data_IF_083043497965
#
_entry.id   IF_083043497965
#
_cell.length_a   1.000
_cell.length_b   1.000
_cell.length_c   1.000
_cell.angle_alpha   90.00
_cell.angle_beta   90.00
_cell.angle_gamma   90.00
#
_symmetry.space_group_name_H-M   'P 1'
#
loop_
_entity.id
_entity.type
_entity.pdbx_description
1 polymer ?
#
# COMPACT_ATOMS: atom_id res chain seq x y z
N UNK A 1 22.69 -0.25 -22.78
CA UNK A 1 22.32 -0.25 -24.18
C UNK A 1 21.74 0.56 -24.43
N UNK A 2 20.33 1.10 -24.14
CA UNK A 2 19.84 2.16 -24.22
C UNK A 2 20.44 3.72 -24.45
N UNK A 3 21.57 4.17 -23.51
CA UNK A 3 22.33 5.24 -24.13
C UNK A 3 23.20 5.03 -25.06
N UNK A 4 23.32 4.07 -25.58
CA UNK A 4 24.29 3.82 -26.87
C UNK A 4 23.69 3.35 -28.31
N UNK A 5 22.04 3.27 -28.02
CA UNK A 5 21.21 3.68 -29.59
C UNK A 5 21.56 4.94 -29.86
N UNK A 6 21.45 5.07 -31.47
CA UNK A 6 21.03 7.06 -31.81
C UNK A 6 19.83 7.55 -31.03
N UNK A 7 20.13 9.15 -30.54
CA UNK A 7 19.21 9.27 -29.90
C UNK A 7 17.44 9.51 -30.98
N UNK A 8 16.74 8.97 -30.23
CA UNK A 8 15.33 9.23 -31.13
C UNK A 8 14.93 10.95 -31.15
N UNK A 9 14.33 11.24 -32.52
CA UNK A 9 14.15 12.48 -32.85
C UNK A 9 12.97 12.72 -31.73
N UNK A 10 13.06 14.15 -31.10
CA UNK A 10 12.58 14.85 -30.10
C UNK A 10 12.63 14.42 -28.90
N UNK A 11 13.72 13.65 -28.36
CA UNK A 11 14.36 13.84 -27.12
C UNK A 11 15.31 14.09 -26.78
N UNK A 12 16.37 15.03 -25.78
CA UNK A 12 17.25 15.01 -25.69
C UNK A 12 18.19 13.67 -24.69
N UNK A 13 19.69 14.25 -25.45
CA UNK A 13 20.29 12.75 -24.59
C UNK A 13 20.48 12.92 -23.27
N UNK A 14 20.28 13.91 -22.61
CA UNK A 14 19.84 13.76 -21.26
C UNK A 14 18.92 12.64 -20.66
N UNK A 15 17.74 13.04 -21.54
CA UNK A 15 16.33 12.29 -21.31
C UNK A 15 16.94 10.80 -22.15
N UNK A 16 17.32 10.41 -22.95
CA UNK A 16 17.88 9.53 -23.03
C UNK A 16 18.22 8.85 -21.88
N UNK A 17 19.54 9.35 -21.42
CA UNK A 17 20.04 8.75 -20.18
C UNK A 17 18.81 8.71 -18.99
N UNK A 18 18.54 9.37 -18.77
CA UNK A 18 17.04 9.32 -17.91
C UNK A 18 16.48 8.10 -17.90
N UNK A 19 15.93 7.88 -19.16
CA UNK A 19 15.11 6.68 -19.89
C UNK A 19 16.21 5.27 -19.62
N UNK A 20 17.61 5.09 -19.93
CA UNK A 20 18.24 4.27 -19.49
C UNK A 20 18.37 4.22 -18.14
N UNK A 21 18.60 4.74 -17.07
CA UNK A 21 19.07 4.74 -15.73
C UNK A 21 17.51 4.18 -15.17
N UNK A 22 16.30 4.67 -15.23
CA UNK A 22 15.23 4.59 -14.96
C UNK A 22 14.57 3.17 -15.43
N UNK A 23 14.78 2.34 -17.03
CA UNK A 23 15.09 1.36 -17.14
C UNK A 23 15.54 0.24 -16.03
N UNK A 24 16.83 0.65 -16.20
CA UNK A 24 17.71 -0.22 -15.25
C UNK A 24 17.56 -0.33 -13.95
N UNK A 25 16.84 0.94 -13.41
CA UNK A 25 16.86 0.56 -11.82
C UNK A 25 15.28 -0.28 -11.85
N UNK A 26 14.54 -0.05 -12.66
CA UNK A 26 12.95 -0.97 -12.38
C UNK A 26 13.83 -2.48 -12.53
N UNK A 27 14.38 -2.51 -13.57
CA UNK A 27 15.11 -4.40 -14.01
C UNK A 27 15.57 -4.25 -12.64
N UNK A 28 16.63 -3.67 -11.69
CA UNK A 28 16.81 -4.26 -10.91
C UNK A 28 15.97 -4.40 -9.37
N UNK A 29 15.20 -3.18 -9.51
CA UNK A 29 13.71 -3.63 -8.35
C UNK A 29 13.21 -4.66 -8.56
N UNK A 30 13.11 -4.78 -9.60
CA UNK A 30 12.21 -6.36 -10.21
C UNK A 30 13.10 -8.05 -10.01
N UNK A 31 14.09 -7.83 -10.13
CA UNK A 31 14.78 -8.82 -10.21
C UNK A 31 15.92 -9.12 -8.85
N UNK A 32 16.11 -8.10 -8.05
CA UNK A 32 16.70 -7.65 -6.43
C UNK A 32 17.57 -8.44 -6.18
N UNK A 33 18.91 -7.53 -7.31
CA UNK A 33 19.57 -8.33 -7.29
C UNK A 33 21.04 -7.57 -5.67
N UNK A 34 20.16 -6.64 -5.27
CA UNK A 34 20.55 -6.01 -4.08
C UNK A 34 19.68 -5.41 -3.34
N UNK A 35 19.87 -5.49 -1.59
CA UNK A 35 18.88 -4.21 -0.97
C UNK A 35 18.18 -3.01 -1.70
N UNK A 36 17.06 -2.66 -1.40
CA UNK A 36 16.83 -1.12 -1.92
C UNK A 36 17.69 -0.08 -1.77
N UNK A 37 18.32 0.16 -0.49
CA UNK A 37 18.97 1.43 -0.08
C UNK A 37 20.04 1.05 -1.46
N UNK A 38 21.06 -0.08 -1.48
CA UNK A 38 22.11 -0.19 -2.29
C UNK A 38 21.28 0.28 -4.20
N UNK A 39 20.24 -0.36 -4.45
CA UNK A 39 19.75 0.08 -5.91
C UNK A 39 19.67 1.33 -5.60
N UNK A 40 19.25 2.35 -4.65
CA UNK A 40 19.19 4.03 -4.67
C UNK A 40 20.26 4.22 -4.64
N UNK A 41 21.47 4.16 -4.19
CA UNK A 41 22.54 4.63 -4.33
C UNK A 41 23.09 4.76 -5.49
N UNK A 42 23.46 3.70 -6.38
CA UNK A 42 23.76 2.90 -7.59
C UNK A 42 22.71 3.77 -8.38
N UNK A 43 21.33 3.93 -8.62
CA UNK A 43 20.87 4.77 -9.05
C UNK A 43 21.37 6.35 -9.33
N UNK A 44 21.37 7.01 -8.05
CA UNK A 44 21.79 7.89 -7.88
C UNK A 44 22.88 8.27 -8.34
N UNK A 45 24.03 7.88 -8.48
CA UNK A 45 25.81 7.99 -8.92
C UNK A 45 25.65 7.61 -10.28
N UNK A 46 24.63 7.18 -10.89
CA UNK A 46 24.27 6.86 -12.44
C UNK A 46 23.88 8.13 -12.93
N UNK A 47 22.83 8.47 -12.86
CA UNK A 47 22.17 9.79 -12.75
C UNK A 47 22.90 11.18 -12.41
N UNK A 48 24.06 11.00 -11.82
CA UNK A 48 24.80 12.25 -11.70
C UNK A 48 26.29 12.10 -12.79
N UNK A 49 26.50 10.75 -13.11
CA UNK A 49 27.80 10.19 -13.80
C UNK A 49 27.41 10.32 -15.39
N UNK A 50 25.98 10.47 -15.48
CA UNK A 50 25.49 10.67 -16.96
C UNK A 50 25.05 11.47 -17.31
N UNK A 51 25.07 12.59 -16.31
CA UNK A 51 24.79 13.94 -16.23
C UNK A 51 23.36 14.66 -16.43
N UNK A 52 22.59 13.43 -15.86
CA UNK A 52 21.13 13.43 -16.17
C UNK A 52 20.53 14.70 -14.82
N UNK A 53 21.05 14.39 -13.04
CA UNK A 53 20.95 14.94 -12.50
C UNK A 53 22.39 15.62 -12.03
N UNK A 54 22.52 16.95 -10.81
CA UNK A 54 23.22 17.45 -10.26
C UNK A 54 23.80 16.85 -9.40
N UNK A 55 24.77 16.58 -8.17
CA UNK A 55 24.66 15.94 -6.88
C UNK A 55 23.69 16.27 -5.96
N UNK A 56 23.14 17.25 -5.68
CA UNK A 56 22.46 17.74 -4.82
C UNK A 56 20.82 17.28 -5.31
N UNK A 57 20.76 17.16 -6.66
CA UNK A 57 19.37 17.05 -7.23
C UNK A 57 19.20 15.47 -6.58
N UNK A 58 19.90 14.88 -7.42
CA UNK A 58 19.96 13.04 -7.00
C UNK A 58 19.92 12.55 -5.82
N UNK A 59 20.37 13.35 -5.05
CA UNK A 59 20.00 13.34 -3.25
C UNK A 59 18.59 13.37 -2.83
N UNK A 60 18.03 14.53 -3.30
CA UNK A 60 17.17 15.73 -3.40
C UNK A 60 16.07 14.57 -2.46
N UNK A 61 15.91 13.63 -3.13
CA UNK A 61 14.68 12.26 -2.55
C UNK A 61 14.49 11.99 -1.47
N UNK A 62 16.06 12.06 -0.71
CA UNK A 62 15.81 11.41 -0.06
C UNK A 62 15.69 12.55 1.61
N UNK A 63 15.62 13.28 1.26
CA UNK A 63 15.31 14.38 1.93
C UNK A 63 13.85 15.38 1.74
N UNK A 64 13.00 14.27 1.00
CA UNK A 64 11.72 14.89 0.56
C UNK A 64 10.67 14.86 1.84
N UNK A 65 9.43 15.52 1.61
CA UNK A 65 8.87 15.50 2.48
C UNK A 65 7.78 14.21 2.86
N UNK A 66 7.82 13.73 2.14
CA UNK A 66 7.19 12.25 2.24
C UNK A 66 7.86 11.24 3.16
N UNK A 67 9.34 11.46 2.77
CA UNK A 67 9.95 10.46 3.46
C UNK A 67 9.99 10.78 4.95
N UNK A 68 9.78 11.91 5.06
CA UNK A 68 9.65 12.22 6.54
C UNK A 68 7.97 12.30 7.41
N UNK A 69 7.17 12.37 6.39
CA UNK A 69 5.82 11.62 6.53
C UNK A 69 5.75 10.32 6.71
N UNK A 70 6.05 9.37 6.07
CA UNK A 70 6.36 7.85 6.61
C UNK A 70 6.99 7.65 7.64
N UNK A 71 8.04 8.56 7.64
CA UNK A 71 9.01 8.00 9.28
C UNK A 71 7.49 8.34 10.27
N UNK A 72 6.81 9.59 10.23
CA UNK A 72 6.10 9.48 11.27
C UNK A 72 4.93 8.93 11.45
N UNK A 73 4.52 8.74 10.25
CA UNK A 73 3.97 7.26 10.41
C UNK A 73 4.15 6.02 10.87
N UNK A 74 5.20 5.66 10.42
CA UNK A 74 5.97 4.40 11.01
C UNK A 74 5.74 4.51 12.36
N UNK A 75 6.38 5.75 13.05
CA UNK A 75 6.57 5.81 14.26
C UNK A 75 5.31 5.61 15.48
N UNK A 76 3.95 6.55 14.69
CA UNK A 76 3.11 5.90 15.13
C UNK A 76 2.10 5.26 15.32
N UNK A 77 2.29 4.45 13.59
CA UNK A 77 1.77 2.95 13.84
C UNK A 77 2.55 1.48 14.71
N UNK A 78 4.17 1.98 14.79
CA UNK A 78 4.96 1.67 15.82
C UNK A 78 4.29 1.24 17.16
N UNK A 79 4.12 2.76 17.80
CA UNK A 79 3.08 2.97 18.95
C UNK A 79 2.10 2.05 19.45
N UNK A 80 1.08 1.65 18.70
CA UNK A 80 -0.09 1.21 18.56
C UNK A 80 0.08 -0.26 19.08
N UNK A 81 1.65 -0.84 18.13
CA UNK A 81 1.79 -2.34 18.21
C UNK A 81 2.85 -2.42 19.99
N UNK A 82 3.32 -1.30 20.07
CA UNK A 82 4.24 -1.20 21.43
C UNK A 82 3.14 -1.58 22.67
N UNK A 83 2.00 -0.85 22.52
CA UNK A 83 1.22 -0.84 23.83
C UNK A 83 0.30 -1.97 23.55
N UNK A 84 0.10 -2.70 22.69
CA UNK A 84 -1.34 -4.43 22.18
C UNK A 84 -2.01 -3.56 22.16
N UNK A 85 -2.43 -1.90 21.44
CA UNK A 85 -3.77 -1.67 21.03
C UNK A 85 -4.03 -2.32 20.07
N UNK A 86 -3.30 -2.41 19.06
CA UNK A 86 -4.22 -3.28 17.82
C UNK A 86 -4.22 -4.78 18.08
N UNK A 87 -3.67 -5.42 18.72
CA UNK A 87 -4.12 -6.41 19.48
C UNK A 87 -5.57 -6.62 20.45
N UNK A 88 -5.34 -5.75 21.45
CA UNK A 88 -6.88 -5.60 21.68
C UNK A 88 -8.07 -5.23 20.91
N UNK A 89 -8.07 -4.33 19.72
CA UNK A 89 -8.80 -3.97 18.91
C UNK A 89 -9.54 -5.19 18.22
N UNK A 90 -8.33 -5.98 17.45
CA UNK A 90 -8.15 -7.43 17.36
C UNK A 90 -9.26 -8.15 17.65
N UNK A 91 -8.95 -8.58 19.28
CA UNK A 91 -9.09 -9.19 19.64
C UNK A 91 -10.61 -8.97 20.09
N UNK A 92 -11.04 -7.71 21.02
CA UNK A 92 -12.08 -7.54 20.96
C UNK A 92 -13.01 -7.92 19.91
N UNK A 93 -12.44 -7.08 18.59
CA UNK A 93 -13.48 -7.31 17.06
C UNK A 93 -14.22 -8.85 16.35
N UNK A 94 -12.94 -9.74 17.13
CA UNK A 94 -12.95 -10.90 16.52
C UNK A 94 -14.12 -11.87 17.22
N UNK A 95 -13.92 -10.91 18.89
CA UNK A 95 -14.84 -11.67 19.89
C UNK A 95 -16.18 -11.47 19.15
N UNK A 96 -16.57 -10.63 19.03
CA UNK A 96 -17.89 -9.82 18.51
C UNK A 96 -18.31 -10.44 17.27
N UNK A 97 -17.65 -11.16 16.26
CA UNK A 97 -18.04 -11.79 15.14
C UNK A 97 -17.94 -13.51 14.86
N UNK A 98 -17.15 -14.24 16.33
CA UNK A 98 -16.73 -15.43 16.39
C UNK A 98 -18.21 -16.19 16.69
N UNK A 99 -19.32 -15.70 16.64
CA UNK A 99 -20.69 -16.81 16.36
C UNK A 99 -20.85 -18.08 15.85
N UNK A 100 -20.72 -17.72 14.23
CA UNK A 100 -21.17 -18.07 12.95
C UNK A 100 -19.81 -18.31 12.24
N UNK A 101 -18.72 -19.73 11.45
CA UNK A 101 -17.61 -19.26 10.76
C UNK A 101 -18.00 -18.70 9.30
N UNK A 102 -19.22 -18.41 9.23
CA UNK A 102 -19.43 -16.92 8.25
C UNK A 102 -19.14 -16.08 8.49
N UNK A 103 -20.16 -14.96 9.64
CA UNK A 103 -19.65 -14.32 10.50
C UNK A 103 -18.35 -13.56 10.93
N UNK A 104 -17.62 -14.92 11.25
CA UNK A 104 -15.90 -15.10 11.69
C UNK A 104 -15.26 -14.51 10.34
N UNK A 105 -15.28 -15.52 9.62
CA UNK A 105 -14.62 -15.08 8.25
C UNK A 105 -15.32 -13.68 7.78
N UNK A 106 -16.31 -13.01 7.49
CA UNK A 106 -16.48 -11.71 7.43
C UNK A 106 -15.88 -11.01 8.12
N UNK A 107 -15.78 -10.75 9.57
CA UNK A 107 -15.03 -10.06 10.95
C UNK A 107 -13.65 -10.03 10.88
N UNK A 108 -12.94 -11.30 10.02
CA UNK A 108 -11.57 -11.37 9.98
C UNK A 108 -11.20 -10.10 8.60
N UNK A 109 -12.07 -9.90 7.49
CA UNK A 109 -12.10 -9.54 6.50
C UNK A 109 -12.16 -8.42 6.83
N UNK A 110 -13.10 -7.66 7.50
CA UNK A 110 -13.38 -6.45 8.10
C UNK A 110 -12.20 -6.18 8.98
N UNK A 111 -11.77 -6.57 10.19
CA UNK A 111 -10.88 -6.38 11.12
C UNK A 111 -9.29 -6.32 10.33
N UNK A 112 -9.31 -7.01 9.65
CA UNK A 112 -7.66 -6.66 8.90
C UNK A 112 -7.86 -5.67 8.04
N UNK A 113 -8.80 -5.36 7.10
CA UNK A 113 -9.05 -3.73 6.49
C UNK A 113 -8.34 -2.61 7.41
N UNK A 114 -9.59 -2.63 8.25
CA UNK A 114 -9.83 -1.36 9.47
C UNK A 114 -8.40 -1.24 10.15
N UNK A 115 -7.75 -2.20 11.02
CA UNK A 115 -6.52 -2.36 11.05
C UNK A 115 -5.17 -1.56 9.64
N UNK A 116 -5.34 -2.23 8.22
CA UNK A 116 -4.90 -2.03 7.20
C UNK A 116 -4.67 -0.36 6.89
N UNK A 117 -5.83 0.33 7.49
CA UNK A 117 -5.84 2.18 7.70
C UNK A 117 -5.62 2.38 8.11
N UNK A 118 -4.77 1.55 9.79
CA UNK A 118 -4.16 2.36 10.33
C UNK A 118 -2.64 1.72 10.48
N UNK A 119 -2.03 1.06 9.86
CA UNK A 119 -0.68 0.57 10.07
C UNK A 119 -0.52 -0.22 8.77
N UNK A 120 0.52 -0.61 8.13
CA UNK A 120 1.03 -0.82 6.98
C UNK A 120 0.36 -2.46 6.88
N UNK A 121 0.03 -2.92 5.79
CA UNK A 121 -0.81 -4.03 5.73
C UNK A 121 -0.23 -5.52 6.42
N UNK A 122 1.31 -5.61 6.07
CA UNK A 122 1.99 -6.84 6.31
C UNK A 122 2.10 -6.71 7.73
N UNK A 123 2.21 -5.59 8.95
CA UNK A 123 2.11 -5.55 9.98
C UNK A 123 0.70 -6.45 10.57
N UNK A 124 -0.17 -5.66 10.16
CA UNK A 124 -2.00 -6.08 10.57
C UNK A 124 -1.35 -7.86 10.39
N UNK A 125 -0.96 -8.56 9.02
CA UNK A 125 -0.82 -9.61 8.77
C UNK A 125 -0.23 -10.33 10.01
N UNK A 126 1.19 -9.61 10.42
CA UNK A 126 1.72 -10.34 11.56
C UNK A 126 1.00 -10.38 12.80
N UNK A 127 0.42 -9.29 13.07
CA UNK A 127 -0.17 -9.40 14.07
C UNK A 127 -1.07 -10.03 14.38
N UNK A 128 -2.19 -10.61 13.41
CA UNK A 128 -3.03 -11.85 13.64
C UNK A 128 -2.72 -13.15 13.04
N UNK A 129 -1.65 -13.27 12.56
CA UNK A 129 -1.56 -14.64 12.33
C UNK A 129 -1.43 -15.60 13.46
N UNK A 130 -0.54 -15.10 14.21
CA UNK A 130 -0.42 -15.84 15.83
C UNK A 130 -2.06 -15.87 16.42
N UNK A 131 -2.61 -15.14 16.23
CA UNK A 131 -3.86 -15.54 17.13
C UNK A 131 -4.56 -16.16 16.14
N UNK A 132 -4.86 -16.16 14.73
CA UNK A 132 -5.85 -16.96 14.07
C UNK A 132 -5.14 -18.47 14.33
N UNK A 133 -3.69 -18.66 14.25
CA UNK A 133 -2.70 -20.11 14.27
C UNK A 133 -3.19 -20.30 15.85
N UNK A 134 -3.13 -19.66 16.69
CA UNK A 134 -3.78 -20.21 17.90
C UNK A 134 -5.39 -21.07 18.40
N UNK A 135 -6.56 -19.96 17.48
CA UNK A 135 -7.72 -20.18 17.52
C UNK A 135 -7.57 -21.92 16.36
N UNK A 136 -6.88 -21.86 15.25
CA UNK A 136 -7.03 -23.28 14.35
C UNK A 136 -6.36 -24.18 14.97
N UNK A 137 -5.40 -24.27 15.66
CA UNK A 137 -4.47 -25.10 16.63
C UNK A 137 -5.12 -25.83 17.62
N UNK A 138 -6.10 -24.69 18.48
CA UNK A 138 -6.80 -25.23 19.39
C UNK A 138 -8.10 -26.07 19.07
N UNK A 139 -8.77 -25.76 18.09
CA UNK A 139 -9.91 -26.59 17.64
C UNK A 139 -9.64 -28.16 17.58
N UNK A 140 -10.57 -28.84 17.81
CA UNK A 140 -10.22 -30.25 18.47
C UNK A 140 -9.78 -31.27 17.28
N UNK A 141 -10.35 -31.09 15.97
CA UNK A 141 -9.84 -31.26 14.90
C UNK A 141 -9.09 -30.77 14.06
N UNK A 142 -8.30 -31.96 13.08
CA UNK A 142 -7.17 -30.77 12.76
C UNK A 142 -7.71 -30.01 11.48
N UNK A 143 -7.41 -29.19 11.51
CA UNK A 143 -7.56 -27.57 10.86
C UNK A 143 -6.80 -27.42 9.62
N UNK A 144 -5.93 -28.48 9.31
CA UNK A 144 -4.81 -28.41 8.38
C UNK A 144 -5.92 -28.73 6.87
N UNK A 145 -5.20 -27.84 6.08
CA UNK A 145 -5.85 -27.78 4.62
C UNK A 145 -7.61 -27.46 4.69
N UNK A 146 -8.04 -27.20 5.56
CA UNK A 146 -9.53 -27.65 5.54
C UNK A 146 -10.16 -25.90 4.84
N UNK A 147 -11.16 -25.58 4.21
CA UNK A 147 -12.02 -24.47 3.48
C UNK A 147 -12.01 -23.35 4.91
N UNK A 148 -12.34 -23.73 5.59
CA UNK A 148 -12.51 -22.61 6.90
C UNK A 148 -10.93 -22.06 6.88
N UNK A 149 -9.90 -22.92 7.32
CA UNK A 149 -8.92 -22.57 7.76
C UNK A 149 -8.32 -21.36 6.81
N UNK A 150 -8.08 -22.00 4.61
CA UNK A 150 -7.71 -21.52 4.09
C UNK A 150 -8.69 -19.66 3.64
N UNK A 151 -9.66 -20.44 3.90
CA UNK A 151 -10.35 -18.68 4.19
C UNK A 151 -9.89 -17.76 5.26
N UNK A 152 -9.68 -18.19 6.37
CA UNK A 152 -9.43 -17.36 7.48
C UNK A 152 -8.08 -16.77 7.19
N UNK A 153 -7.04 -17.63 6.71
CA UNK A 153 -5.50 -17.13 6.52
C UNK A 153 -5.90 -15.87 5.30
N UNK A 154 -6.46 -16.46 4.30
CA UNK A 154 -6.47 -15.69 2.91
C UNK A 154 -7.02 -14.54 2.97
N UNK A 155 -8.37 -13.94 4.23
CA UNK A 155 -8.94 -13.01 4.50
C UNK A 155 -7.97 -11.87 5.19
N UNK A 156 -6.57 -12.51 6.09
CA UNK A 156 -6.06 -11.37 6.30
C UNK A 156 -4.86 -10.71 5.39
N UNK A 157 -4.64 -11.37 4.04
CA UNK A 157 -3.87 -11.19 3.15
C UNK A 157 -4.72 -9.84 2.72
N UNK A 158 -5.75 -11.00 1.93
CA UNK A 158 -6.63 -9.77 1.11
C UNK A 158 -7.32 -8.72 1.87
N UNK A 159 -8.05 -8.89 2.63
CA UNK A 159 -8.24 -7.76 3.58
C UNK A 159 -7.86 -6.57 4.03
N UNK A 160 -6.27 -7.10 4.44
CA UNK A 160 -5.11 -5.70 4.93
C UNK A 160 -5.08 -5.30 3.66
N UNK A 161 -4.66 -6.55 2.27
CA UNK A 161 -3.71 -5.43 1.02
C UNK A 161 -4.99 -4.47 0.85
N UNK A 162 -6.56 -4.97 0.56
CA UNK A 162 -7.74 -3.84 -0.10
C UNK A 162 -7.75 -2.14 1.14
N UNK A 163 -8.13 -2.90 2.62
CA UNK A 163 -7.87 -2.01 3.39
C UNK A 163 -6.57 -0.86 3.25
N UNK A 164 -5.59 -1.01 2.76
CA UNK A 164 -4.70 -0.81 2.88
C UNK A 164 -4.42 1.01 1.71
N UNK A 165 -5.45 0.60 0.87
CA UNK A 165 -6.26 1.71 0.55
C UNK A 165 -6.59 2.48 0.73
N UNK A 166 -7.31 2.73 1.51
CA UNK A 166 -8.02 3.45 2.59
C UNK A 166 -7.53 4.97 3.20
N UNK A 167 -6.26 4.40 3.50
CA UNK A 167 -5.74 5.94 4.02
C UNK A 167 -4.55 6.02 3.23
N UNK A 168 -3.64 7.37 3.82
CA UNK A 168 -1.99 7.15 3.75
C UNK A 168 -1.26 6.44 4.83
N UNK A 169 -1.70 6.09 5.71
CA UNK A 169 -0.93 5.05 6.33
C UNK A 169 -1.20 3.52 6.02
N UNK A 170 -2.16 3.17 5.43
CA UNK A 170 -2.04 1.91 5.32
C UNK A 170 -1.08 1.42 4.03
N UNK A 171 -0.59 2.04 3.29
CA UNK A 171 0.36 1.25 2.40
C UNK A 171 1.08 2.58 1.83
N UNK A 172 2.37 2.36 1.39
CA UNK A 172 3.76 3.20 1.89
C UNK A 172 3.33 3.43 0.51
N UNK A 173 3.11 2.78 -0.98
CA UNK A 173 2.46 3.56 -2.21
C UNK A 173 1.59 4.50 -1.78
N UNK A 174 1.07 4.85 -0.74
CA UNK A 174 -0.37 5.86 -0.91
C UNK A 174 0.66 7.49 -1.37
N UNK A 175 1.28 7.55 0.16
CA UNK A 175 2.16 9.05 0.82
C UNK A 175 3.33 9.21 -0.98
N UNK A 176 3.66 7.85 -1.12
CA UNK A 176 4.70 7.94 -2.39
C UNK A 176 4.05 8.16 -3.60
N UNK A 177 2.84 8.02 -4.11
CA UNK A 177 1.91 8.68 -4.97
C UNK A 177 1.58 9.94 -5.21
N UNK A 178 1.55 10.36 -3.89
CA UNK A 178 1.09 11.82 -3.60
C UNK A 178 2.10 12.61 -4.34
N UNK A 179 3.61 12.23 -3.35
CA UNK A 179 4.87 12.83 -3.93
C UNK A 179 5.21 13.16 -5.26
N UNK A 180 5.25 12.29 -6.01
CA UNK A 180 5.07 12.03 -7.31
C UNK A 180 4.10 12.66 -7.93
N UNK A 181 3.03 12.46 -7.46
CA UNK A 181 1.69 14.10 -7.93
C UNK A 181 2.54 15.43 -7.95
N UNK A 182 2.75 15.34 -6.74
CA UNK A 182 3.14 16.87 -6.13
C UNK A 182 4.34 17.44 -7.00
N UNK A 183 5.38 16.58 -7.18
CA UNK A 183 6.35 16.57 -8.06
C UNK A 183 6.04 17.39 -9.45
N UNK A 184 4.96 16.73 -9.77
CA UNK A 184 4.53 17.32 -11.64
C UNK A 184 3.62 18.07 -11.54
N UNK A 185 3.09 18.43 -10.94
CA UNK A 185 2.18 19.61 -10.46
C UNK A 185 2.15 20.69 -9.77
N UNK A 186 2.51 20.27 -8.80
CA UNK A 186 2.70 21.33 -8.01
C UNK A 186 1.58 21.51 -6.64
N UNK A 187 0.65 20.17 -6.66
CA UNK A 187 -0.87 20.24 -6.11
C UNK A 187 -0.81 19.67 -5.14
N UNK A 188 -1.05 19.85 -4.06
CA UNK A 188 -1.52 19.15 -2.55
C UNK A 188 -2.75 18.63 -2.42
N UNK A 189 -2.48 16.71 -2.31
CA UNK A 189 -3.80 16.03 -1.93
C UNK A 189 -3.58 16.07 -0.45
N UNK A 190 -4.76 16.43 0.48
CA UNK A 190 -4.97 16.07 1.47
C UNK A 190 -5.56 14.53 2.38
N UNK A 191 -5.15 14.15 3.40
CA UNK A 191 -5.61 13.30 4.03
C UNK A 191 -6.79 12.46 3.65
N UNK A 192 -8.17 13.90 3.61
CA UNK A 192 -9.31 13.48 3.57
C UNK A 192 -9.32 13.36 2.38
N UNK A 193 -9.38 14.40 1.15
CA UNK A 193 -9.20 13.51 -0.34
C UNK A 193 -8.88 12.12 -0.57
N UNK A 194 -8.08 12.13 0.07
CA UNK A 194 -7.12 10.31 -0.59
C UNK A 194 -8.16 9.43 0.33
N UNK A 195 -8.77 10.07 1.29
CA UNK A 195 -9.77 8.77 1.98
C UNK A 195 -11.07 9.09 1.57
N UNK A 196 -11.74 9.94 0.98
CA UNK A 196 -12.81 10.21 0.25
C UNK A 196 -12.69 9.78 -1.30
N UNK A 197 -11.82 9.57 -1.39
CA UNK A 197 -11.60 8.77 -3.06
C UNK A 197 -11.46 7.97 -3.16
N UNK A 198 -11.01 6.96 -2.00
CA UNK A 198 -10.57 5.71 -1.99
C UNK A 198 -11.69 4.52 -0.71
N UNK A 199 -12.07 5.14 0.42
CA UNK A 199 -13.28 4.72 0.70
C UNK A 199 -13.88 3.52 0.35
N UNK A 200 -15.16 4.53 -0.79
CA UNK A 200 -16.27 3.87 -1.02
C UNK A 200 -15.77 2.24 -1.56
N UNK A 201 -14.62 2.53 -2.94
CA UNK A 201 -14.36 1.46 -3.23
C UNK A 201 -13.80 0.35 -2.58
N UNK A 202 -12.93 0.33 -1.16
CA UNK A 202 -12.56 -0.51 -0.19
C UNK A 202 -13.35 -1.08 0.39
N UNK A 203 -14.85 -0.15 0.83
CA UNK A 203 -16.01 -0.52 1.33
C UNK A 203 -16.59 -1.85 0.65
N UNK A 204 -16.56 -1.96 -0.53
CA UNK A 204 -17.61 -2.50 -1.95
C UNK A 204 -16.00 -3.71 -2.31
N UNK A 205 -14.74 -3.44 -2.22
CA UNK A 205 -14.20 -4.57 -2.19
C UNK A 205 -14.42 -5.74 -0.86
N UNK A 206 -14.56 -5.12 0.56
CA UNK A 206 -13.96 -5.88 1.41
C UNK A 206 -15.34 -7.10 1.24
N UNK A 207 -16.68 -6.58 0.63
CA UNK A 207 -18.20 -7.68 0.37
C UNK A 207 -17.23 -8.42 -0.52
N UNK A 208 -16.44 -7.99 -1.34
CA UNK A 208 -16.20 -8.82 -2.75
C UNK A 208 -15.44 -10.06 -2.01
N UNK A 209 -14.61 -9.30 -1.37
CA UNK A 209 -13.19 -10.11 -0.97
C UNK A 209 -14.18 -11.47 0.07
N UNK A 210 -14.90 -11.31 0.76
CA UNK A 210 -16.19 -12.05 1.79
C UNK A 210 -16.77 -13.22 0.66
N UNK A 211 -17.43 -12.44 -0.32
CA UNK A 211 -17.89 -13.64 -1.14
C UNK A 211 -17.05 -14.09 -1.89
N UNK A 212 -16.04 -13.99 -2.55
CA UNK A 212 -15.05 -14.77 -3.36
C UNK A 212 -14.56 -16.04 -2.39
N UNK A 213 -14.16 -15.40 -1.09
CA UNK A 213 -13.42 -16.22 -0.44
C UNK A 213 -14.66 -17.34 0.29
N UNK A 214 -15.60 -16.98 0.29
CA UNK A 214 -16.94 -18.01 0.82
C UNK A 214 -17.24 -19.31 -0.32
N UNK A 215 -17.27 -18.22 -1.80
CA UNK A 215 -17.59 -19.34 -2.81
C UNK A 215 -16.58 -19.99 -3.36
N UNK A 216 -15.35 -19.87 -2.85
CA UNK A 216 -14.18 -20.77 -3.39
C UNK A 216 -13.50 -21.70 -2.19
N UNK A 217 -14.28 -21.23 -1.05
CA UNK A 217 -13.93 -22.49 0.07
C UNK A 217 -15.56 -22.28 1.38
N UNK A 218 -16.75 -23.02 0.49
CA UNK A 218 -17.33 -23.21 1.23
C UNK A 218 -16.95 -24.17 2.58
N UNK A 219 -17.09 -23.04 4.11
CA UNK A 219 -16.94 -23.24 5.04
C UNK A 219 -17.77 -24.36 5.68
N UNK A 220 -17.29 -25.08 6.38
CA UNK A 220 -17.42 -26.48 7.52
C UNK A 220 -18.35 -25.76 8.46
N UNK A 221 -19.02 -26.81 8.99
CA UNK A 221 -19.54 -26.38 10.32
C UNK A 221 -18.77 -26.80 11.33
N UNK A 222 -18.46 -25.87 12.18
CA UNK A 222 -17.22 -26.13 13.41
C UNK A 222 -17.93 -25.38 14.45
N UNK A 223 -17.20 -26.15 15.69
CA UNK A 223 -17.88 -25.67 16.76
C UNK A 223 -16.84 -24.29 16.83
N UNK A 224 -17.77 -23.25 17.46
CA UNK A 224 -17.65 -21.88 17.31
C UNK A 224 -17.34 -21.82 19.06
N UNK A 225 -17.86 -22.51 19.84
CA UNK A 225 -18.01 -22.14 20.98
C UNK A 225 -16.48 -21.96 21.61
N UNK A 226 -15.49 -22.95 21.46
CA UNK A 226 -13.93 -23.19 21.77
C UNK A 226 -13.62 -22.00 21.18
N UNK A 227 -13.88 -21.17 20.25
CA UNK A 227 -12.89 -19.91 19.67
C UNK A 227 -13.86 -18.70 20.19
N UNK A 228 -14.86 -18.84 20.73
CA UNK A 228 -15.38 -17.86 21.33
C UNK A 228 -14.84 -18.02 22.79
N UNK A 229 -14.77 -19.03 23.52
CA UNK A 229 -14.06 -19.49 24.61
C UNK A 229 -12.72 -19.12 24.93
N UNK A 230 -12.16 -19.03 24.03
CA UNK A 230 -10.40 -18.44 23.66
C UNK A 230 -10.64 -17.30 23.39
N UNK A 231 -11.07 -16.05 22.80
CA UNK A 231 -11.09 -14.87 22.40
C UNK A 231 -11.54 -14.55 23.69
N UNK A 232 -12.55 -14.46 24.66
CA UNK A 232 -13.02 -14.34 26.13
C UNK A 232 -11.85 -13.93 26.59
N UNK A 233 -11.25 -15.25 26.57
CA UNK A 233 -9.98 -15.54 28.01
C UNK A 233 -8.64 -14.91 27.42
N UNK A 234 -8.38 -14.60 26.16
CA UNK A 234 -7.28 -13.58 25.55
C UNK A 234 -7.70 -11.95 25.96
N UNK A 235 -9.51 -11.53 25.93
CA UNK A 235 -9.47 -10.51 26.22
C UNK A 235 -9.72 -9.69 27.72
N UNK A 236 -10.35 -11.31 28.26
CA UNK A 236 -9.69 -10.84 29.80
C UNK A 236 -8.43 -10.78 30.28
N UNK A 237 -7.30 -11.35 29.45
CA UNK A 237 -5.98 -11.53 29.86
C UNK A 237 -5.74 -10.12 29.66
N UNK A 238 -6.03 -9.54 28.68
CA UNK A 238 -5.60 -7.81 28.68
C UNK A 238 -5.85 -6.93 29.78
N UNK A 239 -6.85 -7.24 30.54
CA UNK A 239 -7.54 -6.65 31.14
C UNK A 239 -7.71 -5.04 31.19
N UNK A 240 -7.68 -4.12 31.71
CA UNK A 240 -8.32 -2.71 31.43
C UNK A 240 -7.55 -1.99 30.69
N UNK A 241 -8.04 -0.86 29.85
CA UNK A 241 -6.92 -0.08 29.22
C UNK A 241 -6.26 0.62 30.10
N UNK A 242 -5.09 0.22 29.36
CA UNK A 242 -3.47 1.22 30.56
C UNK A 242 -3.72 2.35 29.86
N UNK A 243 -2.65 3.05 30.98
CA UNK A 243 -2.63 4.47 30.27
C UNK A 243 -1.47 4.79 29.08
N UNK A 244 -0.74 4.01 28.81
CA UNK A 244 -0.08 3.73 27.46
C UNK A 244 -1.01 4.07 26.24
N UNK A 245 -1.93 2.79 26.36
CA UNK A 245 -3.03 2.49 25.43
C UNK A 245 -3.70 4.10 25.51
N UNK A 246 -4.39 4.56 26.26
CA UNK A 246 -5.19 5.99 26.22
C UNK A 246 -4.21 7.16 25.62
N UNK A 247 -2.69 7.30 26.10
CA UNK A 247 -1.90 8.21 25.02
C UNK A 247 -1.88 7.90 23.42
N UNK A 248 -1.93 6.61 23.49
CA UNK A 248 -1.79 6.57 22.02
C UNK A 248 -2.88 6.48 20.99
N UNK A 249 -4.01 6.48 22.05
CA UNK A 249 -5.69 6.87 21.23
C UNK A 249 -5.71 8.13 20.58
N UNK A 250 -4.89 8.59 21.86
CA UNK A 250 -5.35 10.02 22.39
C UNK A 250 -3.99 11.15 20.79
N UNK A 251 -2.98 10.52 20.85
CA UNK A 251 -2.19 10.75 19.33
C UNK A 251 -2.21 10.62 17.79
N UNK A 252 -2.88 8.93 17.94
CA UNK A 252 -3.49 8.62 16.71
C UNK A 252 -4.81 9.49 16.68
N UNK A 253 -5.97 10.01 17.04
CA UNK A 253 -6.97 11.20 17.01
C UNK A 253 -6.28 12.38 16.76
N UNK A 254 -5.55 12.94 17.62
CA UNK A 254 -4.77 14.48 17.31
C UNK A 254 -4.12 14.35 16.22
N UNK A 255 -2.79 12.97 15.75
CA UNK A 255 -2.89 12.97 14.07
C UNK A 255 -3.94 13.56 13.03
N UNK A 256 -5.02 12.36 13.06
CA UNK A 256 -6.15 12.38 12.03
C UNK A 256 -6.62 13.68 12.20
N UNK A 257 -6.95 14.41 13.15
CA UNK A 257 -7.61 15.85 13.37
C UNK A 257 -6.39 16.98 12.34
N UNK A 258 -5.24 16.80 12.89
CA UNK A 258 -4.17 18.10 12.63
C UNK A 258 -4.25 17.40 11.15
N UNK A 259 -4.23 16.41 10.26
CA UNK A 259 -4.10 16.11 8.48
C UNK A 259 -5.45 16.35 8.37
N UNK A 260 -6.24 16.35 8.51
CA UNK A 260 -7.73 16.81 7.85
C UNK A 260 -7.61 18.35 8.03
N UNK A 261 -7.47 18.75 9.05
CA UNK A 261 -7.57 20.53 9.20
C UNK A 261 -6.20 21.45 8.53
N UNK A 262 -5.01 20.82 8.85
CA UNK A 262 -3.35 21.45 9.03
C UNK A 262 -3.07 21.01 7.61
N UNK A 263 -2.91 19.64 7.17
CA UNK A 263 -2.44 19.20 6.43
C UNK A 263 -1.81 19.74 5.07
N UNK A 264 -2.67 20.50 4.59
CA UNK A 264 -1.94 21.54 3.65
C UNK A 264 -1.65 22.31 3.79
N UNK A 265 -1.90 23.15 4.73
CA UNK A 265 -1.46 24.35 5.47
C UNK A 265 -0.36 24.15 5.64
N UNK A 266 0.82 23.29 6.85
CA UNK A 266 1.37 23.48 7.04
C UNK A 266 2.42 22.17 6.92
N UNK A 267 1.65 21.20 5.92
CA UNK A 267 2.06 20.04 5.11
C UNK A 267 2.03 18.71 6.05
N UNK A 268 1.04 17.28 5.41
CA UNK A 268 1.62 16.51 6.41
C UNK A 268 2.39 15.72 7.25
N UNK A 269 3.78 15.74 6.12
CA UNK A 269 4.90 16.05 6.77
C UNK A 269 5.27 16.25 8.03
N UNK A 270 5.28 17.77 8.19
CA UNK A 270 5.16 18.45 9.20
C UNK A 270 4.38 17.68 10.78
N UNK A 271 3.14 17.61 10.38
CA UNK A 271 1.97 16.91 11.33
C UNK A 271 2.88 15.74 11.98
N UNK A 272 2.90 14.53 11.21
CA UNK A 272 3.52 13.24 11.12
C UNK A 272 4.85 13.26 11.77
N UNK A 273 5.48 14.63 11.47
CA UNK A 273 6.78 14.30 12.27
C UNK A 273 6.76 15.31 13.77
N UNK A 274 5.82 15.86 14.03
CA UNK A 274 5.18 16.90 15.17
C UNK A 274 4.53 15.69 16.12
N UNK A 275 3.73 15.04 16.00
CA UNK A 275 3.48 14.01 16.27
C UNK A 275 3.89 12.94 17.05
N UNK A 276 5.47 12.47 16.13
CA UNK A 276 6.66 11.27 16.53
C UNK A 276 6.98 12.42 17.14
N UNK A 277 7.80 13.59 17.11
CA UNK A 277 8.04 14.20 18.83
C UNK A 277 7.31 14.28 19.54
N UNK A 278 6.20 14.49 20.04
CA UNK A 278 5.01 14.16 20.73
C UNK A 278 4.98 12.84 21.83
N UNK A 279 5.22 11.79 20.73
CA UNK A 279 5.27 10.64 21.71
C UNK A 279 6.18 10.43 21.76
N UNK A 280 7.50 10.79 21.26
CA UNK A 280 9.16 11.11 22.42
C UNK A 280 9.29 11.61 23.35
N UNK A 281 8.80 12.95 23.53
CA UNK A 281 8.77 14.29 24.72
C UNK A 281 7.54 13.41 25.94
N UNK A 282 6.39 12.75 25.19
CA UNK A 282 5.37 12.18 26.52
C UNK A 282 5.80 11.13 27.08
N UNK A 283 7.64 10.32 26.86
CA UNK A 283 8.04 9.11 26.97
C UNK A 283 7.27 7.94 26.44
N UNK A 284 6.68 7.92 25.65
CA UNK A 284 5.19 7.29 25.33
C UNK A 284 5.98 6.17 24.02
N UNK A 285 7.13 6.81 23.32
CA UNK A 285 8.05 6.12 22.50
C UNK A 285 9.63 6.54 22.66
N UNK A 286 10.30 5.37 22.95
CA UNK A 286 12.03 6.18 22.69
C UNK A 286 12.69 5.67 21.60
N UNK A 287 13.46 6.53 21.22
CA UNK A 287 14.60 6.47 20.51
C UNK A 287 14.76 4.60 19.45
N UNK A 288 15.40 3.88 20.67
CA UNK A 288 15.75 2.68 21.15
C UNK A 288 15.01 1.67 20.58
N UNK A 289 13.19 2.07 20.82
CA UNK A 289 11.91 1.49 20.34
C UNK A 289 11.64 1.42 18.95
N UNK A 290 12.29 2.24 18.08
CA UNK A 290 11.90 2.61 16.93
C UNK A 290 13.29 2.54 15.97
N UNK A 291 14.03 3.17 16.29
CA UNK A 291 15.55 2.85 15.40
C UNK A 291 15.68 1.28 14.68
N UNK A 292 15.46 0.56 15.29
CA UNK A 292 15.73 -0.89 14.83
C UNK A 292 14.09 -1.07 14.33
N UNK A 293 13.42 -0.75 13.87
CA UNK A 293 11.90 -0.74 13.15
C UNK A 293 11.37 -0.27 12.32
N UNK A 294 12.71 0.76 11.92
CA UNK A 294 11.60 1.54 10.81
C UNK A 294 12.69 0.52 9.20
N UNK A 295 11.87 0.96 8.29
CA UNK A 295 11.98 -0.45 6.99
C UNK A 295 12.98 0.33 6.16
N UNK A 296 14.13 0.56 6.44
CA UNK A 296 15.29 1.72 5.86
C UNK A 296 14.91 1.08 4.10
N UNK A 297 14.78 -0.52 3.68
CA UNK A 297 14.61 -1.02 2.62
C UNK A 297 13.95 -0.13 1.52
N UNK A 298 12.46 0.55 2.42
CA UNK A 298 10.97 1.13 1.77
C UNK A 298 11.39 2.85 1.82
N UNK A 299 12.01 3.40 2.64
CA UNK A 299 12.31 4.58 2.55
C UNK A 299 13.34 4.83 1.58
N UNK A 300 14.70 4.08 1.37
CA UNK A 300 15.52 4.14 0.20
C UNK A 300 14.66 3.73 -1.09
N UNK A 301 13.87 3.04 -0.98
CA UNK A 301 13.09 2.74 -2.27
C UNK A 301 12.23 3.86 -2.65
N UNK A 302 11.72 4.70 -1.81
CA UNK A 302 11.15 5.87 -1.91
C UNK A 302 12.01 6.88 -2.53
N UNK A 303 12.68 7.37 -2.03
CA UNK A 303 14.11 8.20 -2.26
C UNK A 303 14.16 8.26 -3.86
N UNK A 304 14.44 7.28 -4.12
CA UNK A 304 15.10 6.25 -5.81
C UNK A 304 14.09 6.56 -6.74
N UNK A 305 12.66 6.58 -6.09
CA UNK A 305 11.62 6.84 -7.02
C UNK A 305 11.18 8.19 -7.17
N UNK A 306 11.06 8.92 -6.43
CA UNK A 306 11.22 10.37 -6.22
C UNK A 306 12.29 11.00 -6.99
N UNK A 307 13.45 10.30 -6.62
CA UNK A 307 14.20 10.81 -8.08
C UNK A 307 14.37 10.56 -9.07
N UNK A 308 14.14 9.39 -9.47
CA UNK A 308 14.00 8.88 -11.03
C UNK A 308 12.54 9.66 -11.61
N UNK A 309 11.61 9.98 -10.72
CA UNK A 309 10.74 11.11 -11.28
C UNK A 309 10.77 12.05 -11.33
N UNK A 310 11.94 12.98 -10.79
CA UNK A 310 12.16 14.28 -11.50
C UNK A 310 13.09 14.31 -12.30
N UNK A 311 13.95 13.20 -13.04
CA UNK A 311 14.81 13.24 -13.59
C UNK A 311 13.97 13.02 -14.57
N UNK A 312 13.17 12.26 -14.87
CA UNK A 312 12.22 12.22 -16.17
C UNK A 312 11.46 13.17 -15.81
N UNK A 313 11.22 13.95 -15.12
CA UNK A 313 10.54 15.03 -15.47
C UNK A 313 11.27 15.90 -16.00
N UNK A 314 12.71 16.69 -15.23
CA UNK A 314 13.19 17.56 -16.10
C UNK A 314 13.56 17.62 -17.22
N UNK A 315 14.06 16.13 -17.68
CA UNK A 315 14.79 15.70 -18.77
C UNK A 315 13.57 15.78 -19.93
N UNK A 316 12.59 15.88 -19.87
CA UNK A 316 11.44 15.54 -20.72
C UNK A 316 11.48 14.66 -21.20
N UNK A 317 11.88 13.33 -20.35
CA UNK A 317 11.85 12.59 -21.21
C UNK A 317 10.33 11.50 -20.66
N UNK A 318 9.68 11.76 -19.41
CA UNK A 318 8.45 11.25 -19.41
C UNK A 318 7.62 12.08 -20.89
N UNK A 319 7.46 13.17 -21.14
CA UNK A 319 6.84 13.69 -21.91
C UNK A 319 7.00 12.80 -23.45
N UNK A 320 8.10 12.37 -23.83
CA UNK A 320 8.71 11.97 -25.03
C UNK A 320 7.54 10.19 -24.91
N UNK A 321 7.83 9.63 -23.66
CA UNK A 321 7.41 8.36 -23.54
C UNK A 321 5.67 8.86 -23.65
N UNK A 322 5.30 9.29 -23.10
CA UNK A 322 3.64 9.72 -22.87
C UNK A 322 3.34 9.66 -24.27
N UNK A 323 3.76 10.85 -25.18
CA UNK A 323 3.38 11.43 -26.81
C UNK A 323 3.58 9.66 -27.23
N UNK A 324 4.49 9.14 -27.42
CA UNK A 324 5.12 8.10 -27.70
C UNK A 324 3.94 7.19 -27.98
N UNK A 325 3.40 6.72 -26.71
CA UNK A 325 2.42 5.85 -26.33
C UNK A 325 1.18 6.26 -27.02
N UNK A 326 0.80 7.20 -26.96
CA UNK A 326 -0.50 8.28 -27.18
C UNK A 326 -0.50 7.55 -28.97
N UNK A 327 0.77 7.87 -29.19
CA UNK A 327 0.18 7.34 -30.82
C UNK A 327 -0.08 6.16 -31.36
N UNK A 328 0.11 5.55 -30.79
CA UNK A 328 -0.19 3.57 -30.56
C UNK A 328 -1.29 3.37 -29.76
N UNK A 329 -1.96 4.35 -28.68
CA UNK A 329 -3.66 3.90 -27.94
C UNK A 329 -4.61 5.24 -28.83
N UNK A 330 -5.87 4.42 -29.23
CA UNK A 330 -6.38 5.18 -29.72
C UNK A 330 -6.73 6.22 -28.53
N UNK A 331 -6.98 7.33 -29.01
CA UNK A 331 -7.46 8.31 -28.16
C UNK A 331 -9.00 8.19 -26.92
N UNK A 332 -9.42 6.87 -26.62
CA UNK A 332 -10.62 7.02 -26.18
C UNK A 332 -9.70 7.04 -24.37
N UNK A 333 -10.07 7.78 -23.41
CA UNK A 333 -9.55 7.86 -22.13
C UNK A 333 -10.15 7.06 -21.47
N UNK A 334 -11.28 6.37 -22.01
CA UNK A 334 -11.53 4.76 -20.79
C UNK A 334 -10.62 3.77 -21.11
N UNK A 335 -10.40 3.58 -22.41
CA UNK A 335 -9.27 2.77 -22.55
C UNK A 335 -7.79 2.58 -22.07
N UNK A 336 -7.46 3.87 -22.38
CA UNK A 336 -6.14 4.30 -21.49
C UNK A 336 -6.14 4.01 -19.98
N UNK A 337 -7.15 4.45 -19.29
CA UNK A 337 -7.38 3.68 -18.02
C UNK A 337 -7.27 2.70 -17.70
N UNK A 338 -8.40 1.41 -18.91
CA UNK A 338 -8.29 0.47 -18.16
C UNK A 338 -6.82 -0.38 -18.40
N UNK A 339 -5.98 0.03 -19.69
CA UNK A 339 -4.66 -0.32 -19.46
C UNK A 339 -3.89 -0.35 -18.31
N UNK A 340 -4.24 0.98 -17.83
CA UNK A 340 -3.38 1.35 -16.52
C UNK A 340 -3.74 0.75 -15.60
N UNK A 341 -5.06 0.91 -15.45
CA UNK A 341 -5.45 -0.40 -14.19
C UNK A 341 -5.23 -1.37 -14.46
N UNK A 342 -5.11 -2.06 -15.08
CA UNK A 342 -4.84 -3.64 -15.62
C UNK A 342 -3.37 -3.76 -15.39
N UNK A 343 -2.65 -2.99 -16.09
CA UNK A 343 -1.51 -3.05 -15.97
C UNK A 343 -0.57 -2.68 -14.49
N UNK A 344 -1.23 -1.97 -13.60
CA UNK A 344 -0.76 -1.53 -12.42
C UNK A 344 -0.90 -2.55 -11.23
N UNK A 345 -2.41 -3.67 -11.46
CA UNK A 345 -2.77 -4.79 -11.15
C UNK A 345 -1.56 -5.69 -11.26
N UNK A 346 -1.58 -5.76 -12.48
CA UNK A 346 -0.34 -6.92 -13.08
C UNK A 346 0.82 -7.03 -12.74
N UNK A 347 1.42 -6.04 -13.01
CA UNK A 347 2.62 -5.62 -12.41
C UNK A 347 3.04 -5.64 -10.68
N UNK A 348 2.01 -5.29 -10.35
CA UNK A 348 1.88 -5.47 -8.49
C UNK A 348 2.08 -6.83 -7.93
N UNK A 349 1.54 -7.67 -9.11
CA UNK A 349 2.00 -9.19 -8.66
C UNK A 349 3.04 -9.59 -8.77
N UNK A 350 4.35 -9.13 -9.46
CA UNK A 350 5.27 -9.11 -9.72
C UNK A 350 6.84 -8.71 -9.10
N UNK A 351 6.09 -7.40 -8.52
CA UNK A 351 6.91 -6.57 -7.84
C UNK A 351 5.97 -5.98 -6.65
N UNK A 352 7.13 -5.46 -5.99
CA UNK A 352 6.22 -4.50 -4.78
C UNK A 352 5.33 -3.24 -5.55
N UNK A 353 4.36 -3.08 -4.63
CA UNK A 353 3.24 -2.57 -4.94
C UNK A 353 3.80 -0.94 -5.32
N UNK A 354 4.96 -0.82 -4.04
CA UNK A 354 5.34 0.96 -4.14
C UNK A 354 6.38 0.97 -5.56
N UNK A 355 7.05 -0.26 -5.67
CA UNK A 355 7.91 -0.28 -6.88
C UNK A 355 7.15 -0.25 -8.27
N UNK A 356 5.81 -0.25 -8.05
CA UNK A 356 4.97 -0.72 -9.41
C UNK A 356 4.37 0.84 -9.33
N UNK A 357 4.01 1.26 -7.97
CA UNK A 357 3.17 3.00 -8.49
C UNK A 357 4.79 3.54 -9.14
N UNK A 358 5.47 3.62 -8.57
CA UNK A 358 7.01 4.29 -8.68
C UNK A 358 7.18 4.15 -10.47
N UNK A 359 7.17 2.99 -10.60
CA UNK A 359 7.19 3.05 -12.27
C UNK A 359 6.28 3.64 -13.20
N UNK A 360 4.96 3.24 -12.83
CA UNK A 360 4.06 3.71 -13.37
C UNK A 360 3.57 4.96 -13.61
N UNK A 361 3.71 5.42 -12.39
CA UNK A 361 2.52 6.77 -12.24
C UNK A 361 3.44 7.99 -13.26
N UNK A 362 4.44 8.33 -13.15
CA UNK A 362 5.35 9.56 -14.20
C UNK A 362 4.54 9.47 -15.20
N UNK A 363 4.92 8.48 -15.81
CA UNK A 363 4.26 8.32 -16.93
C UNK A 363 2.66 7.99 -17.20
N UNK A 364 2.16 7.73 -16.24
CA UNK A 364 0.89 8.09 -15.94
C UNK A 364 -0.10 9.39 -16.28
N UNK A 365 0.52 10.00 -15.30
CA UNK A 365 0.39 11.96 -15.32
C UNK A 365 1.15 12.45 -16.61
N UNK A 366 1.48 12.14 -17.03
CA UNK A 366 2.17 12.47 -18.45
C UNK A 366 1.10 12.36 -19.35
N UNK A 367 0.56 11.32 -19.42
CA UNK A 367 -0.65 10.65 -20.63
C UNK A 367 -1.75 11.51 -20.25
N UNK A 368 -2.21 11.23 -18.65
CA UNK A 368 -3.40 12.22 -18.67
C UNK A 368 -3.47 13.73 -19.30
N UNK A 369 -2.22 14.31 -18.30
CA UNK A 369 -2.04 15.68 -18.80
C UNK A 369 -2.34 16.28 -20.21
N UNK A 370 -1.60 15.35 -20.93
CA UNK A 370 -1.14 15.06 -22.67
C UNK A 370 -3.04 15.23 -23.03
N UNK A 371 -3.25 14.08 -22.32
CA UNK A 371 -4.92 13.75 -23.08
C UNK A 371 -5.82 14.94 -22.71
N UNK A 372 -5.43 15.83 -21.80
CA UNK A 372 -6.52 16.81 -20.92
C UNK A 372 -7.20 16.13 -19.71
N UNK A 373 -7.03 15.20 -19.39
CA UNK A 373 -7.46 14.72 -18.23
C UNK A 373 -6.83 14.93 -16.52
N UNK A 374 -7.69 14.75 -15.59
CA UNK A 374 -7.24 15.04 -14.26
C UNK A 374 -5.91 14.29 -13.68
N UNK A 375 -5.02 15.06 -13.87
CA UNK A 375 -3.75 14.51 -13.37
C UNK A 375 -3.77 13.42 -11.84
N UNK A 376 -4.70 14.20 -10.84
CA UNK A 376 -5.24 13.54 -9.36
C UNK A 376 -5.96 12.56 -9.95
N UNK A 377 -7.07 12.33 -10.69
CA UNK A 377 -7.40 11.00 -10.98
C UNK A 377 -6.15 10.24 -11.53
N UNK A 378 -5.63 10.43 -12.20
CA UNK A 378 -4.33 9.43 -12.76
C UNK A 378 -3.96 8.86 -11.81
N UNK A 379 -3.14 9.45 -10.74
CA UNK A 379 -2.46 9.26 -9.28
C UNK A 379 -3.51 8.34 -8.70
N UNK A 380 -4.59 8.23 -8.80
CA UNK A 380 -5.82 7.74 -8.04
C UNK A 380 -5.66 6.07 -8.52
N UNK A 381 -5.77 6.59 -9.96
CA UNK A 381 -5.83 5.00 -11.13
C UNK A 381 -4.73 3.86 -11.23
N UNK A 382 -3.54 4.80 -10.34
CA UNK A 382 -2.39 4.28 -10.20
C UNK A 382 -1.85 3.63 -8.84
N UNK A 383 -2.41 4.41 -7.27
CA UNK A 383 -1.96 4.41 -6.31
C UNK A 383 -2.91 3.15 -6.09
N UNK A 384 -4.53 3.42 -5.67
CA UNK A 384 -5.38 2.64 -5.71
C UNK A 384 -5.63 0.71 -5.77
N UNK A 385 -5.32 0.85 -7.32
CA UNK A 385 -5.13 -0.37 -8.18
C UNK A 385 -3.87 -1.14 -7.80
N UNK A 386 -2.71 -0.33 -7.26
CA UNK A 386 -1.99 -1.28 -7.10
C UNK A 386 -1.52 -2.01 -5.78
N UNK A 387 -2.67 -1.94 -4.64
CA UNK A 387 -2.97 -2.66 -3.88
C UNK A 387 -3.31 -4.40 -4.15
N UNK A 388 -3.99 -4.43 -5.49
CA UNK A 388 -4.53 -5.77 -5.45
C UNK A 388 -3.96 -6.76 -6.10
N UNK A 389 -2.27 -6.99 -5.41
CA UNK A 389 -1.35 -8.16 -5.50
C UNK A 389 -1.89 -9.27 -4.80
N UNK A 390 -3.10 -10.09 -5.08
CA UNK A 390 -3.78 -11.40 -4.67
C UNK A 390 -3.61 -12.20 -4.91
N UNK A 391 -3.64 -12.95 -6.57
CA UNK A 391 -2.75 -13.57 -7.05
C UNK A 391 -1.86 -14.67 -6.64
N UNK A 392 -0.62 -13.53 -6.47
CA UNK A 392 0.55 -14.58 -6.27
C UNK A 392 0.96 -14.04 -4.74
N UNK A 393 1.83 -15.60 -4.10
CA UNK A 393 2.56 -15.14 -2.66
C UNK A 393 3.31 -14.18 -3.05
N UNK A 394 3.95 -13.68 -3.70
CA UNK A 394 5.13 -12.91 -3.88
C UNK A 394 4.63 -11.23 -4.22
N UNK A 395 3.40 -11.36 -4.51
CA UNK A 395 3.09 -9.78 -4.59
C UNK A 395 2.99 -8.99 -3.24
N UNK A 396 2.93 -9.57 -2.30
CA UNK A 396 2.96 -8.86 -0.67
C UNK A 396 3.79 -9.75 -0.13
N UNK A 397 4.38 -9.26 1.37
CA UNK A 397 5.10 -9.95 2.73
C UNK A 397 3.74 -10.59 3.23
N UNK A 398 2.24 -10.24 3.22
CA UNK A 398 1.33 -10.14 4.27
C UNK A 398 1.13 -11.61 3.16
N UNK A 399 0.82 -12.10 2.27
CA UNK A 399 0.56 -13.01 1.49
C UNK A 399 1.46 -14.60 1.59
N UNK A 400 2.78 -13.86 2.04
CA UNK A 400 3.97 -14.89 1.66
C UNK A 400 3.88 -15.20 2.98
N UNK A 401 3.77 -14.70 4.21
CA UNK A 401 3.86 -14.82 5.78
C UNK A 401 2.21 -15.87 5.85
N UNK A 402 1.13 -15.72 5.23
CA UNK A 402 0.32 -16.14 5.51
C UNK A 402 0.31 -17.58 4.56
N UNK A 403 1.12 -17.84 3.62
CA UNK A 403 1.48 -19.13 3.08
C UNK A 403 2.28 -20.06 3.82
N UNK A 404 3.37 -19.15 4.42
CA UNK A 404 4.39 -19.97 5.55
C UNK A 404 3.54 -20.49 7.01
N UNK A 405 2.58 -19.96 6.77
CA UNK A 405 1.82 -20.74 8.20
C UNK A 405 1.48 -22.48 7.59
N UNK A 406 2.42 -22.80 6.53
CA UNK A 406 2.00 -24.06 6.20
C UNK A 406 0.48 -24.71 5.86
N UNK A 407 -0.44 -23.95 5.81
CA UNK A 407 -1.78 -24.11 5.76
C UNK A 407 -2.44 -24.16 4.54
N UNK A 408 -1.83 -23.12 3.63
CA UNK A 408 -2.15 -23.22 2.37
C UNK A 408 -1.41 -23.62 1.41
N UNK A 409 -1.43 -23.69 0.26
CA UNK A 409 -1.04 -24.32 -1.13
C UNK A 409 -1.00 -22.91 -1.93
N UNK A 410 0.43 -22.93 -2.89
CA UNK A 410 0.08 -21.66 -4.28
C UNK A 410 -1.27 -21.93 -4.50
N UNK A 411 -1.37 -23.12 -4.94
CA UNK A 411 -3.11 -22.77 -5.70
C UNK A 411 -4.22 -22.46 -5.44
N UNK A 412 -3.84 -22.08 -3.68
CA UNK A 412 -5.10 -21.49 -2.82
C UNK A 412 -4.93 -20.12 -3.36
N UNK A 413 -3.74 -19.33 -3.65
CA UNK A 413 -3.69 -17.79 -3.88
C UNK A 413 -4.57 -17.58 -5.54
N UNK A 414 -4.07 -18.75 -6.02
CA UNK A 414 -4.47 -18.19 -7.56
C UNK A 414 -5.57 -18.11 -8.37
N UNK A 415 -6.40 -18.67 -7.97
CA UNK A 415 -8.02 -18.54 -8.25
C UNK A 415 -8.93 -17.60 -7.61
N UNK A 416 -8.84 -17.57 -6.27
CA UNK A 416 -9.42 -16.43 -5.62
C UNK A 416 -8.77 -14.82 -6.04
N UNK A 417 -7.34 -14.98 -6.11
CA UNK A 417 -6.85 -13.44 -6.29
C UNK A 417 -7.05 -13.08 -7.84
N UNK A 418 -7.14 -13.97 -8.80
CA UNK A 418 -7.55 -13.40 -9.98
C UNK A 418 -8.63 -13.12 -10.00
N UNK A 419 -9.73 -13.84 -9.63
CA UNK A 419 -10.91 -13.28 -9.58
C UNK A 419 -11.70 -11.59 -8.77
N UNK A 420 -10.93 -11.48 -7.71
CA UNK A 420 -10.82 -10.33 -7.39
C UNK A 420 -9.49 -9.53 -7.95
N UNK A 421 -8.63 -10.15 -8.67
CA UNK A 421 -8.13 -8.92 -9.28
C UNK A 421 -9.40 -8.21 -10.64
N UNK A 422 -9.85 -8.84 -10.93
CA UNK A 422 -10.69 -9.14 -12.38
C UNK A 422 -11.55 -8.19 -11.57
N UNK A 423 -12.38 -8.20 -10.82
CA UNK A 423 -13.57 -7.71 -9.94
C UNK A 423 -13.09 -6.23 -9.67
N UNK A 424 -11.53 -6.31 -9.04
CA UNK A 424 -11.27 -4.85 -8.81
C UNK A 424 -11.13 -4.21 -10.34
N UNK A 425 -10.72 -4.50 -11.22
CA UNK A 425 -11.02 -3.90 -12.71
C UNK A 425 -11.79 -3.50 -13.30
N UNK A 426 -13.58 -4.50 -12.53
CA UNK A 426 -14.38 -3.80 -13.16
C UNK A 426 -14.80 -3.10 -12.07
N UNK A 427 -14.59 -2.85 -10.77
CA UNK A 427 -14.66 -1.68 -9.46
C UNK A 427 -14.27 -0.59 -10.38
N UNK A 428 -12.78 -0.33 -10.62
CA UNK A 428 -12.27 0.95 -11.15
C UNK A 428 -12.89 1.40 -11.80
N UNK A 429 -13.37 0.81 -13.29
CA UNK A 429 -13.68 1.25 -14.17
C UNK A 429 -15.11 1.24 -14.31
N UNK A 430 -16.03 1.21 -13.06
CA UNK A 430 -17.45 1.60 -13.13
C UNK A 430 -17.70 2.72 -12.05
N UNK A 431 -17.82 1.90 -10.64
CA UNK A 431 -17.81 2.56 -9.48
C UNK A 431 -16.52 3.43 -9.04
N UNK A 432 -15.37 3.05 -9.42
CA UNK A 432 -14.44 3.66 -9.06
C UNK A 432 -14.60 5.43 -9.90
N UNK A 433 -14.56 5.24 -11.47
CA UNK A 433 -14.42 6.69 -11.98
C UNK A 433 -15.92 6.85 -11.86
N UNK A 434 -17.19 6.46 -11.86
CA UNK A 434 -18.41 7.13 -11.18
C UNK A 434 -18.34 7.46 -9.85
N UNK A 435 -17.63 7.67 -8.79
CA UNK A 435 -17.57 8.40 -8.00
C UNK A 435 -16.60 9.15 -7.41
N UNK A 436 -15.44 9.52 -8.39
CA UNK A 436 -14.41 10.65 -9.01
C UNK A 436 -15.06 11.27 -9.70
N UNK A 437 -16.11 11.14 -10.53
CA UNK A 437 -17.01 12.03 -11.28
C UNK A 437 -17.73 12.74 -10.30
N UNK A 438 -18.68 12.25 -9.53
CA UNK A 438 -19.58 12.47 -8.14
C UNK A 438 -18.43 13.48 -7.73
N UNK A 439 -17.40 13.47 -6.90
CA UNK A 439 -16.71 14.09 -6.28
C UNK A 439 -15.28 14.97 -6.92
N UNK A 440 -15.66 15.30 -7.99
CA UNK A 440 -15.43 16.42 -8.92
C UNK A 440 -13.90 16.37 -9.55
N UNK A 441 -13.23 14.67 -9.91
CA UNK A 441 -11.96 14.36 -9.79
C UNK A 441 -12.18 13.99 -11.59
N UNK A 442 -13.04 13.51 -12.03
CA UNK A 442 -12.99 13.14 -13.17
C UNK A 442 -13.83 13.81 -14.21
#
# INVERSE_FOLDING_TARGET
LISLLPNPEGLSTTGQHAIAVFAFTITLWITRPASFPMIFFFTAVLLVGTGVLTPENAFQGAGSSTIFFLLGAIILAFSLSKYNLDKRVALKFLKRFGSKPSTFLFGTVLISALLSMMMPAHGVVALLIPIILSILRAAKKEMIGTNFSKAILLSLAYGSSIGSMGTLLGGARNPLAISIYYQTTNEMVSFLDWFIAAIPIVLIMIGFVYLVLRFYYPLEQIDMDYLQNYLQKEVKKMGKISYGELKVVFFLILAFILWSLFGTIIGMATVAVFIAGLLGVSNTLNWEDVENKLPWGIIFLYAGAITLSFALSETGASSFIAQSLIQFVSVNPLLVIFVIVTLTIFLSEVMSNSAATATILPITLTIFTSLGLSAKTGMYVVALPSAFALMFIIGTPGSAMVYDTGFLKVKDFLKPGLTLNLIGIAIFMTLGLGWWKVIGLW
#
